data_IF_874866293833
#
_entry.id   IF_874866293833
#
_cell.length_a   1.000
_cell.length_b   1.000
_cell.length_c   1.000
_cell.angle_alpha   90.00
_cell.angle_beta   90.00
_cell.angle_gamma   90.00
#
_symmetry.space_group_name_H-M   'P 1'
#
loop_
_entity.id
_entity.type
_entity.pdbx_description
1 polymer ?
#
# COMPACT_ATOMS: atom_id res chain seq x y z
N UNK A 1 8.94 26.69 35.59
CA UNK A 1 9.71 25.82 36.31
C UNK A 1 8.67 24.65 36.08
N UNK A 2 7.64 24.16 37.31
CA UNK A 2 6.83 23.25 37.09
C UNK A 2 6.31 22.87 35.72
N UNK A 3 5.71 23.47 34.72
CA UNK A 3 4.68 23.70 33.67
C UNK A 3 5.87 22.89 32.51
N UNK A 4 7.21 24.04 32.58
CA UNK A 4 7.96 23.65 31.66
C UNK A 4 8.80 22.05 31.22
N UNK A 5 8.81 21.55 32.51
CA UNK A 5 9.15 20.14 33.03
C UNK A 5 8.56 19.14 32.54
N UNK A 6 6.62 19.63 32.67
CA UNK A 6 5.49 18.87 32.14
C UNK A 6 5.30 19.01 30.84
N UNK A 7 6.18 19.88 29.62
CA UNK A 7 5.73 19.93 28.33
C UNK A 7 6.97 19.36 27.76
N UNK A 8 8.30 19.50 28.40
CA UNK A 8 9.18 19.11 27.89
C UNK A 8 9.30 17.04 28.06
N UNK A 9 8.55 16.77 29.55
CA UNK A 9 8.39 15.17 29.57
C UNK A 9 7.30 14.52 28.32
N UNK A 10 6.38 15.35 28.02
CA UNK A 10 5.02 15.31 27.12
C UNK A 10 6.00 15.21 25.64
N UNK A 11 6.92 15.83 25.47
CA UNK A 11 7.37 16.06 23.93
C UNK A 11 7.99 14.93 23.74
N UNK A 12 8.94 14.29 25.38
CA UNK A 12 10.00 13.30 25.12
C UNK A 12 8.93 11.98 25.00
N UNK A 13 8.25 11.78 25.40
CA UNK A 13 7.12 10.33 25.07
C UNK A 13 6.42 10.34 24.14
N UNK A 14 6.62 11.18 22.96
CA UNK A 14 6.13 11.03 21.52
C UNK A 14 6.88 9.97 20.79
N UNK A 15 6.36 9.09 19.60
CA UNK A 15 7.07 7.93 18.99
C UNK A 15 8.21 9.08 18.26
N UNK A 16 9.30 8.42 18.99
CA UNK A 16 10.55 8.55 18.35
C UNK A 16 10.36 7.60 16.86
N UNK A 17 10.04 6.29 16.51
CA UNK A 17 10.19 5.10 16.14
C UNK A 17 8.96 5.03 15.13
N UNK A 18 9.52 5.00 13.65
CA UNK A 18 8.65 4.92 12.63
C UNK A 18 8.16 3.62 12.85
N UNK A 19 6.34 3.66 12.64
CA UNK A 19 5.79 2.53 13.07
C UNK A 19 5.81 1.34 12.34
N UNK A 20 6.15 1.85 10.90
CA UNK A 20 6.20 0.83 9.51
C UNK A 20 7.16 -0.60 9.78
N UNK A 21 7.93 -0.68 11.02
CA UNK A 21 9.30 -1.54 10.86
C UNK A 21 8.78 -3.20 11.51
N UNK A 22 7.38 -3.40 11.05
CA UNK A 22 7.24 -4.85 11.56
C UNK A 22 7.94 -5.89 10.57
N UNK A 23 8.17 -6.84 11.40
CA UNK A 23 9.19 -7.84 10.15
C UNK A 23 7.99 -8.37 9.81
N UNK A 24 8.37 -8.61 8.30
CA UNK A 24 7.38 -9.52 7.64
C UNK A 24 7.05 -10.81 7.39
N UNK A 25 6.16 -11.27 7.67
CA UNK A 25 5.99 -12.61 8.36
C UNK A 25 6.08 -13.38 6.63
N UNK A 26 6.25 -14.49 6.01
CA UNK A 26 6.49 -15.73 4.93
C UNK A 26 5.70 -15.45 4.03
N UNK A 27 4.40 -15.43 4.76
CA UNK A 27 3.36 -15.34 3.80
C UNK A 27 2.92 -14.14 3.19
N UNK A 28 3.60 -13.03 3.96
CA UNK A 28 3.03 -11.60 3.67
C UNK A 28 4.18 -11.56 2.13
N UNK A 29 5.42 -12.06 2.31
CA UNK A 29 6.87 -11.43 1.61
C UNK A 29 5.91 -12.58 -0.21
N UNK A 30 5.49 -13.65 0.04
CA UNK A 30 4.82 -14.36 -0.96
C UNK A 30 3.70 -13.61 -1.44
N UNK A 31 3.25 -12.87 -0.84
CA UNK A 31 2.05 -11.94 -1.75
C UNK A 31 2.55 -10.72 -2.18
N UNK A 32 3.91 -9.83 -1.50
CA UNK A 32 4.58 -8.83 -1.98
C UNK A 32 4.72 -9.51 -3.56
N UNK A 33 5.55 -10.53 -3.47
CA UNK A 33 6.71 -11.12 -4.59
C UNK A 33 5.12 -11.73 -5.71
N UNK A 34 3.86 -11.86 -5.55
CA UNK A 34 3.13 -11.95 -6.41
C UNK A 34 2.28 -11.10 -6.81
N UNK A 35 2.03 -9.85 -6.24
CA UNK A 35 1.43 -8.89 -6.46
C UNK A 35 2.28 -7.60 -7.36
N UNK A 36 3.43 -7.69 -7.09
CA UNK A 36 4.81 -7.32 -8.08
C UNK A 36 4.57 -8.29 -9.46
N UNK A 37 4.37 -9.34 -9.59
CA UNK A 37 4.40 -9.77 -10.77
C UNK A 37 3.14 -10.08 -11.67
N UNK A 38 1.99 -9.99 -10.92
CA UNK A 38 0.39 -9.49 -11.20
C UNK A 38 0.29 -8.17 -12.05
N UNK A 39 1.23 -7.26 -11.30
CA UNK A 39 1.15 -5.83 -11.77
C UNK A 39 1.68 -5.08 -12.05
N UNK A 40 2.69 -6.06 -13.15
CA UNK A 40 3.80 -5.49 -14.31
C UNK A 40 3.24 -5.78 -15.81
N UNK A 41 3.43 -4.40 -16.55
CA UNK A 41 2.92 -4.25 -17.10
C UNK A 41 3.35 -5.02 -18.69
N UNK A 42 4.83 -6.38 -18.34
CA UNK A 42 4.85 -7.72 -19.10
C UNK A 42 3.80 -8.37 -18.72
N UNK A 43 3.65 -8.99 -17.74
CA UNK A 43 2.40 -10.06 -17.35
C UNK A 43 1.11 -9.51 -18.11
N UNK A 44 0.82 -8.51 -18.55
CA UNK A 44 -0.55 -7.80 -19.59
C UNK A 44 -0.38 -8.44 -20.79
N UNK A 45 1.38 -8.35 -21.41
CA UNK A 45 1.62 -8.49 -22.79
C UNK A 45 1.56 -10.10 -22.68
N UNK A 46 2.34 -10.82 -21.71
CA UNK A 46 2.10 -12.10 -21.72
C UNK A 46 0.90 -12.79 -21.44
N UNK A 47 -0.36 -12.46 -21.59
CA UNK A 47 -1.66 -12.80 -21.36
C UNK A 47 -2.23 -12.31 -22.56
N UNK A 48 -1.94 -11.78 -23.25
CA UNK A 48 -2.21 -11.36 -24.76
C UNK A 48 -1.70 -12.08 -25.54
N UNK A 49 -0.81 -12.10 -25.60
CA UNK A 49 0.12 -13.21 -26.49
C UNK A 49 -0.64 -14.63 -26.49
N UNK A 50 -0.52 -14.86 -25.08
CA UNK A 50 -1.33 -16.35 -25.13
C UNK A 50 -2.48 -16.39 -25.63
N UNK A 51 -3.38 -15.34 -25.33
CA UNK A 51 -5.11 -15.54 -25.95
C UNK A 51 -4.89 -15.43 -27.52
N UNK A 52 -3.59 -14.42 -27.81
CA UNK A 52 -3.77 -14.36 -29.60
C UNK A 52 -3.14 -15.95 -29.70
N UNK A 53 -2.36 -16.18 -29.53
CA UNK A 53 -1.53 -17.80 -29.61
C UNK A 53 -2.90 -19.07 -29.31
N UNK A 54 -3.71 -19.11 -28.30
CA UNK A 54 -4.77 -19.76 -28.15
C UNK A 54 -6.20 -19.59 -29.28
N UNK A 55 -6.23 -18.37 -29.69
CA UNK A 55 -7.15 -18.12 -30.51
C UNK A 55 -6.63 -19.21 -32.02
N UNK A 56 -5.32 -18.49 -32.29
CA UNK A 56 -4.40 -18.60 -32.91
C UNK A 56 -5.10 -20.48 -33.66
N UNK A 57 -3.98 -21.30 -32.76
CA UNK A 57 -4.33 -22.10 -32.29
C UNK A 57 -6.04 -23.34 -32.78
N UNK A 58 -6.90 -22.52 -31.83
CA UNK A 58 -8.19 -23.08 -32.38
C UNK A 58 -8.74 -22.54 -33.77
N UNK A 59 -8.18 -21.91 -34.31
CA UNK A 59 -8.86 -21.61 -36.26
C UNK A 59 -7.83 -22.36 -36.51
N UNK A 60 -6.78 -22.97 -36.23
CA UNK A 60 -5.94 -23.90 -37.02
C UNK A 60 -6.46 -25.00 -36.85
N UNK A 61 -6.99 -25.42 -35.95
CA UNK A 61 -7.35 -26.59 -35.32
C UNK A 61 -8.72 -26.81 -35.91
N UNK A 62 -9.65 -26.96 -37.27
CA UNK A 62 -10.56 -26.54 -37.69
C UNK A 62 -11.08 -28.16 -37.92
N UNK A 63 -10.15 -29.19 -38.01
CA UNK A 63 -10.83 -30.80 -37.77
C UNK A 63 -11.57 -31.14 -37.07
N UNK A 64 -11.40 -30.79 -35.76
CA UNK A 64 -12.32 -30.85 -34.56
C UNK A 64 -13.27 -30.41 -33.41
N UNK A 65 -13.40 -28.83 -33.98
CA UNK A 65 -13.92 -28.39 -33.00
C UNK A 65 -14.13 -28.43 -31.60
N UNK A 66 -12.70 -28.05 -31.12
CA UNK A 66 -11.95 -28.31 -29.99
C UNK A 66 -12.94 -27.32 -28.99
N UNK A 67 -12.69 -26.17 -29.25
CA UNK A 67 -13.88 -24.74 -28.77
C UNK A 67 -14.22 -24.08 -29.96
N UNK A 68 -15.52 -24.36 -29.98
CA UNK A 68 -16.48 -23.63 -30.85
C UNK A 68 -17.00 -22.40 -30.35
N UNK A 69 -16.99 -20.98 -31.31
CA UNK A 69 -17.18 -19.89 -30.79
C UNK A 69 -18.97 -19.66 -29.92
N UNK A 70 -18.78 -19.59 -28.89
CA UNK A 70 -18.12 -18.62 -27.71
C UNK A 70 -17.13 -18.86 -26.64
N UNK A 71 -15.70 -19.88 -27.22
CA UNK A 71 -14.82 -20.32 -26.38
C UNK A 71 -15.25 -20.46 -25.16
N UNK A 72 -15.79 -21.74 -24.70
CA UNK A 72 -16.51 -22.23 -22.89
C UNK A 72 -15.06 -22.39 -22.47
N UNK A 73 -14.10 -23.28 -23.07
CA UNK A 73 -12.73 -23.57 -22.13
C UNK A 73 -11.79 -22.01 -21.75
N UNK A 74 -11.72 -21.63 -22.97
CA UNK A 74 -10.99 -20.32 -22.51
C UNK A 74 -11.51 -19.33 -21.75
N UNK A 75 -12.92 -19.17 -21.48
CA UNK A 75 -13.62 -18.60 -20.76
C UNK A 75 -13.54 -18.99 -19.14
N UNK A 76 -13.93 -20.24 -19.01
CA UNK A 76 -13.49 -20.95 -18.01
C UNK A 76 -12.30 -20.65 -17.01
N UNK A 77 -11.17 -20.56 -18.19
CA UNK A 77 -9.95 -20.50 -17.21
C UNK A 77 -9.38 -18.96 -16.96
N UNK A 78 -10.01 -18.50 -17.89
CA UNK A 78 -9.85 -16.96 -17.32
C UNK A 78 -10.70 -16.65 -16.01
N UNK A 79 -11.95 -16.87 -16.20
CA UNK A 79 -12.69 -16.52 -14.84
C UNK A 79 -11.89 -17.30 -13.72
N UNK A 80 -11.82 -18.34 -14.03
CA UNK A 80 -10.96 -19.43 -12.58
C UNK A 80 -9.59 -18.54 -12.18
N UNK A 81 -8.85 -17.89 -13.31
CA UNK A 81 -7.46 -17.09 -13.00
C UNK A 81 -8.13 -15.43 -12.25
N UNK A 82 -9.53 -14.92 -13.08
CA UNK A 82 -9.88 -13.70 -12.51
C UNK A 82 -10.21 -14.03 -10.76
N UNK A 83 -10.90 -15.49 -10.81
CA UNK A 83 -11.65 -15.83 -9.25
C UNK A 83 -10.12 -15.69 -8.08
N UNK A 84 -9.17 -15.95 -9.00
CA UNK A 84 -7.88 -16.21 -7.55
C UNK A 84 -7.49 -14.86 -7.56
N UNK A 85 -7.35 -13.89 -7.98
CA UNK A 85 -6.77 -12.83 -8.54
C UNK A 85 -7.57 -12.01 -7.64
N UNK A 86 -8.78 -11.60 -7.52
CA UNK A 86 -9.47 -11.07 -6.58
C UNK A 86 -9.26 -10.72 -5.52
N UNK A 87 -9.28 -11.74 -4.34
CA UNK A 87 -8.60 -11.94 -2.93
C UNK A 87 -7.34 -11.48 -2.79
N UNK A 88 -6.19 -12.12 -3.79
CA UNK A 88 -5.12 -11.65 -4.06
C UNK A 88 -4.77 -9.64 -3.95
N UNK A 89 -5.46 -9.27 -4.54
CA UNK A 89 -5.63 -8.08 -4.79
C UNK A 89 -6.42 -7.33 -3.36
N UNK A 90 -7.03 -7.83 -3.23
CA UNK A 90 -8.32 -7.27 -1.96
C UNK A 90 -7.03 -7.51 -0.84
N UNK A 91 -6.21 -8.57 -0.49
CA UNK A 91 -5.19 -9.09 0.57
C UNK A 91 -4.55 -8.05 0.32
N UNK A 92 -3.90 -7.60 -0.62
CA UNK A 92 -2.78 -6.30 -0.80
C UNK A 92 -3.45 -5.22 -0.48
N UNK A 93 -4.84 -4.67 -1.35
CA UNK A 93 -5.03 -3.48 -0.82
C UNK A 93 -5.25 -3.28 1.03
N UNK A 94 -6.23 -4.33 1.05
CA UNK A 94 -6.28 -4.08 2.89
C UNK A 94 -5.12 -4.05 3.41
N UNK A 95 -3.40 -4.53 3.41
CA UNK A 95 -2.10 -4.09 4.05
C UNK A 95 -1.81 -3.02 3.90
N UNK A 96 -2.16 -2.47 2.28
CA UNK A 96 -1.69 -1.01 1.49
C UNK A 96 -2.50 -0.14 2.94
N UNK A 97 -3.94 -0.31 3.14
CA UNK A 97 -5.03 0.69 4.10
C UNK A 97 -4.81 0.76 5.38
N UNK A 98 -4.14 -0.66 5.62
CA UNK A 98 -3.84 -0.49 7.38
C UNK A 98 -2.57 0.14 7.32
N UNK A 99 -1.49 0.38 6.66
CA UNK A 99 -0.13 1.03 6.34
C UNK A 99 -0.38 2.46 6.15
N UNK A 100 -1.43 2.78 5.42
CA UNK A 100 -1.81 4.23 5.27
C UNK A 100 -2.43 4.59 6.61
N UNK A 101 -3.14 4.44 6.81
CA UNK A 101 -3.69 4.67 8.26
C UNK A 101 -2.78 4.84 9.14
N UNK A 102 -1.63 3.97 9.60
CA UNK A 102 -0.58 4.07 10.69
C UNK A 102 -0.24 5.48 10.60
N UNK A 103 0.69 5.67 8.99
CA UNK A 103 0.99 6.60 8.70
C UNK A 103 0.77 7.69 9.01
N UNK A 104 -1.08 7.84 8.66
CA UNK A 104 -1.72 8.93 8.87
C UNK A 104 -2.14 9.35 10.32
N UNK A 105 -1.97 8.76 10.99
CA UNK A 105 -1.69 8.72 12.82
C UNK A 105 -0.50 9.10 12.95
N UNK A 106 0.47 8.71 12.61
CA UNK A 106 1.72 9.12 12.90
C UNK A 106 1.84 10.64 12.22
N UNK A 107 1.72 10.87 11.40
CA UNK A 107 1.78 11.87 10.53
C UNK A 107 1.43 13.25 11.08
N UNK A 108 0.19 12.88 12.10
CA UNK A 108 -0.79 13.57 12.63
C UNK A 108 -0.02 14.28 13.73
N UNK A 109 0.08 12.66 14.35
CA UNK A 109 1.34 13.45 15.79
C UNK A 109 2.22 14.08 15.63
N UNK A 110 2.96 14.12 14.83
CA UNK A 110 4.43 14.76 14.32
C UNK A 110 3.80 16.61 14.21
N UNK A 111 2.91 16.63 13.18
CA UNK A 111 2.33 17.81 12.71
C UNK A 111 1.79 18.61 14.27
N UNK A 112 1.26 17.66 15.47
CA UNK A 112 0.33 18.49 16.54
C UNK A 112 1.91 18.41 17.68
N UNK A 113 2.89 18.14 17.07
CA UNK A 113 4.29 18.18 17.72
C UNK A 113 4.86 19.61 17.60
N UNK A 114 5.32 19.64 16.09
CA UNK A 114 5.51 20.93 15.50
C UNK A 114 4.45 21.95 15.77
N UNK A 115 3.70 21.95 15.89
CA UNK A 115 2.54 23.05 16.43
C UNK A 115 3.30 23.56 17.72
N UNK A 116 2.89 22.96 18.72
CA UNK A 116 3.57 22.70 20.14
C UNK A 116 4.96 23.44 20.56
N UNK A 117 5.71 23.34 19.87
CA UNK A 117 7.03 23.08 19.75
C UNK A 117 6.94 24.61 19.31
N UNK A 118 6.57 25.36 17.87
CA UNK A 118 6.58 26.52 17.30
C UNK A 118 5.79 27.66 18.44
N UNK A 119 4.93 27.12 19.07
CA UNK A 119 3.84 27.96 19.99
C UNK A 119 4.99 28.39 21.09
N UNK A 120 5.76 27.19 21.96
CA UNK A 120 6.83 27.76 22.98
C UNK A 120 7.71 28.25 22.44
N UNK A 121 8.17 28.34 21.12
CA UNK A 121 9.13 29.28 20.57
C UNK A 121 8.57 30.61 20.40
N UNK A 122 7.29 30.78 19.80
CA UNK A 122 6.75 31.89 19.77
C UNK A 122 6.81 32.72 20.73
N UNK A 123 6.10 32.22 22.53
CA UNK A 123 5.83 32.39 23.80
C UNK A 123 7.52 32.65 24.17
N UNK A 124 8.35 32.47 23.96
CA UNK A 124 10.08 32.52 24.21
C UNK A 124 10.41 33.90 23.55
N UNK A 125 10.12 33.98 22.17
CA UNK A 125 10.33 35.50 21.61
C UNK A 125 9.59 36.40 21.92
N UNK A 126 8.54 36.25 22.59
CA UNK A 126 7.53 37.14 23.16
C UNK A 126 8.26 37.72 24.57
N UNK A 127 8.57 36.65 25.12
CA UNK A 127 9.50 36.86 26.59
C UNK A 127 10.87 37.76 26.33
N UNK A 128 11.30 37.59 25.07
CA UNK A 128 13.04 38.13 25.27
C UNK A 128 12.00 39.97 24.84
N UNK A 129 11.53 39.74 23.36
CA UNK A 129 11.66 40.91 23.31
C UNK A 129 10.19 42.08 24.52
N UNK A 130 9.46 41.75 25.04
CA UNK A 130 9.12 42.29 26.66
C UNK A 130 10.46 42.55 27.51
N UNK A 131 11.44 41.80 27.23
CA UNK A 131 12.79 42.61 28.49
C UNK A 131 13.66 43.46 27.68
N UNK A 132 13.75 43.29 26.32
CA UNK A 132 14.10 44.58 25.54
C UNK A 132 13.67 45.88 25.50
N UNK A 133 12.30 45.94 25.86
CA UNK A 133 11.75 46.62 25.71
C UNK A 133 11.38 47.34 27.55
#
# INVERSE_FOLDING_TARGET
MKKEEKIISDISSLPQNHPLRTKLTTSQRASDILSKCIGSWGFIILIIIFLIFWVSANIYAWINQWDPYPFILLNLVLACLTAIQTPIILMSQNRISQKDRIRTEYDYAVDRKSEREIEEIKKQLDRIERKIK
#
